data_IF_223856370526
#
_entry.id   IF_223856370526
#
_cell.length_a   1.000
_cell.length_b   1.000
_cell.length_c   1.000
_cell.angle_alpha   90.00
_cell.angle_beta   90.00
_cell.angle_gamma   90.00
#
_symmetry.space_group_name_H-M   'P 1'
#
loop_
_entity.id
_entity.type
_entity.pdbx_description
1 polymer ?
#
# COMPACT_ATOMS: atom_id res chain seq x y z
N UNK A 1 4.47 -24.25 -25.76
CA UNK A 1 5.09 -24.24 -24.41
C UNK A 1 3.76 -24.44 -23.67
N UNK A 2 3.69 -24.68 -22.52
CA UNK A 2 2.41 -24.15 -21.41
C UNK A 2 3.06 -23.35 -20.43
N UNK A 3 1.94 -22.36 -20.11
CA UNK A 3 2.14 -21.01 -19.30
C UNK A 3 1.94 -21.89 -17.84
N UNK A 4 3.17 -21.46 -16.98
CA UNK A 4 3.21 -22.55 -15.61
C UNK A 4 2.72 -21.04 -15.12
N UNK A 5 1.69 -21.65 -13.94
CA UNK A 5 1.69 -20.47 -12.80
C UNK A 5 3.11 -20.81 -11.78
N UNK A 6 3.23 -19.76 -10.95
CA UNK A 6 4.47 -19.76 -9.82
C UNK A 6 4.48 -18.45 -8.96
N UNK A 7 4.60 -19.01 -7.60
CA UNK A 7 5.12 -17.77 -6.94
C UNK A 7 6.47 -17.16 -6.91
N UNK A 8 6.81 -16.06 -7.39
CA UNK A 8 7.85 -15.37 -7.44
C UNK A 8 8.12 -14.39 -5.93
N UNK A 9 9.34 -14.62 -5.44
CA UNK A 9 9.33 -13.23 -4.47
C UNK A 9 9.58 -11.87 -5.03
N UNK A 10 9.47 -11.53 -4.04
CA UNK A 10 10.32 -9.70 -4.32
C UNK A 10 11.05 -9.46 -3.84
N UNK A 11 12.15 -9.00 -4.48
CA UNK A 11 13.01 -7.87 -3.64
C UNK A 11 12.79 -6.55 -3.74
N UNK A 12 13.11 -5.84 -3.10
CA UNK A 12 13.30 -4.31 -2.24
C UNK A 12 14.67 -3.91 -2.78
N UNK A 13 15.10 -3.14 -4.10
CA UNK A 13 16.35 -2.11 -4.34
C UNK A 13 15.65 -0.47 -4.20
N UNK A 14 16.83 0.05 -3.87
CA UNK A 14 16.78 1.45 -3.31
C UNK A 14 16.63 1.61 -1.74
N UNK A 15 16.71 2.83 -1.58
CA UNK A 15 16.35 3.70 -0.29
C UNK A 15 15.50 4.66 -0.18
N UNK A 16 14.12 4.01 0.37
CA UNK A 16 13.65 5.19 0.50
C UNK A 16 13.15 6.43 1.31
N UNK A 17 12.76 7.60 0.83
CA UNK A 17 12.48 8.80 1.10
C UNK A 17 11.99 8.69 2.60
N UNK A 18 11.16 8.08 2.62
CA UNK A 18 10.40 8.05 3.82
C UNK A 18 10.47 7.02 4.57
N UNK A 19 11.31 6.35 4.42
CA UNK A 19 12.26 5.38 5.36
C UNK A 19 13.45 6.32 5.86
N UNK A 20 14.27 7.18 4.90
CA UNK A 20 15.27 8.34 5.77
C UNK A 20 14.62 9.34 6.63
N UNK A 21 13.18 9.60 6.20
CA UNK A 21 12.29 10.46 7.38
C UNK A 21 11.61 10.01 8.19
N UNK A 22 12.58 8.14 9.02
CA UNK A 22 11.84 7.88 9.83
C UNK A 22 10.70 7.29 9.75
N UNK A 23 10.18 6.37 8.91
CA UNK A 23 9.42 5.77 8.25
C UNK A 23 9.71 4.06 8.56
N UNK A 24 8.98 3.35 8.44
CA UNK A 24 9.19 2.22 8.64
C UNK A 24 8.19 1.15 7.42
N UNK A 25 9.49 0.80 6.60
CA UNK A 25 8.90 -0.39 5.34
C UNK A 25 7.97 -1.36 5.75
N UNK A 26 6.55 -1.65 5.23
CA UNK A 26 5.40 -2.43 4.99
C UNK A 26 5.47 -3.06 4.16
N UNK A 27 5.83 -4.87 4.31
CA UNK A 27 5.87 -5.39 3.05
C UNK A 27 4.46 -6.42 3.60
N UNK A 28 3.14 -5.96 2.55
CA UNK A 28 1.97 -6.82 3.04
C UNK A 28 1.87 -7.66 2.28
N UNK A 29 2.44 -8.08 0.92
CA UNK A 29 2.75 -9.14 -0.59
C UNK A 29 4.59 -9.63 -0.10
N UNK A 30 4.98 -10.70 -0.04
CA UNK A 30 6.19 -11.14 0.08
C UNK A 30 6.59 -12.17 -1.20
N UNK A 31 5.36 -12.28 -2.24
CA UNK A 31 5.27 -13.13 -3.00
C UNK A 31 4.22 -12.62 -3.89
N UNK A 32 4.40 -12.82 -5.42
CA UNK A 32 3.23 -12.04 -6.11
C UNK A 32 3.28 -13.72 -7.21
N UNK A 33 1.91 -14.06 -7.13
CA UNK A 33 1.25 -15.54 -7.93
C UNK A 33 1.22 -14.56 -9.74
N UNK A 34 2.36 -15.26 -10.82
CA UNK A 34 2.29 -15.07 -12.18
C UNK A 34 2.26 -16.32 -12.86
N UNK A 35 1.96 -15.90 -13.93
CA UNK A 35 1.69 -17.05 -14.99
C UNK A 35 2.80 -16.56 -15.75
N UNK A 36 3.33 -16.96 -16.97
CA UNK A 36 4.42 -16.96 -17.69
C UNK A 36 4.67 -17.94 -18.19
N UNK A 37 5.51 -17.90 -19.44
CA UNK A 37 7.16 -19.25 -19.96
C UNK A 37 7.67 -19.45 -18.95
N UNK A 38 8.11 -20.56 -19.35
CA UNK A 38 9.22 -21.40 -18.54
C UNK A 38 10.93 -20.15 -18.56
N UNK A 39 10.66 -19.65 -20.07
CA UNK A 39 11.92 -18.67 -20.50
C UNK A 39 11.86 -17.06 -19.93
N UNK A 40 10.83 -16.75 -19.41
CA UNK A 40 10.68 -15.56 -18.58
C UNK A 40 10.35 -14.75 -17.63
N UNK A 41 10.33 -16.26 -16.64
CA UNK A 41 10.38 -16.12 -15.28
C UNK A 41 11.61 -16.38 -14.67
N UNK A 42 11.58 -14.88 -13.83
CA UNK A 42 12.95 -14.23 -13.37
C UNK A 42 12.33 -14.81 -11.68
N UNK A 43 13.83 -15.35 -11.13
CA UNK A 43 14.08 -15.78 -9.59
C UNK A 43 13.40 -14.46 -8.63
N UNK A 44 13.58 -13.51 -8.94
CA UNK A 44 12.79 -12.65 -8.27
C UNK A 44 12.64 -11.08 -8.83
N UNK A 45 11.46 -10.71 -8.63
CA UNK A 45 10.98 -9.20 -8.96
C UNK A 45 11.63 -8.46 -8.00
N UNK A 46 12.32 -7.10 -8.63
CA UNK A 46 12.90 -6.23 -7.91
C UNK A 46 11.81 -5.01 -8.06
N UNK A 47 11.63 -4.63 -6.75
CA UNK A 47 10.46 -3.49 -6.67
C UNK A 47 11.56 -2.26 -6.21
N UNK A 48 11.76 -0.94 -6.86
CA UNK A 48 12.40 0.08 -6.43
C UNK A 48 11.68 1.02 -5.38
N UNK A 49 12.25 1.20 -4.51
CA UNK A 49 11.68 1.99 -3.08
C UNK A 49 11.68 3.59 -3.37
N UNK A 50 12.82 3.90 -3.80
CA UNK A 50 13.13 5.32 -4.00
C UNK A 50 12.47 6.36 -3.81
N UNK A 51 11.77 6.18 -4.52
CA UNK A 51 10.81 7.45 -4.32
C UNK A 51 9.39 7.33 -3.38
N UNK A 52 9.43 6.45 -2.75
CA UNK A 52 8.14 6.15 -1.65
C UNK A 52 8.44 7.50 -0.36
N UNK A 53 7.27 7.60 0.12
CA UNK A 53 6.96 8.93 1.10
C UNK A 53 6.63 8.30 2.24
N UNK A 54 6.57 8.78 3.48
CA UNK A 54 5.47 8.20 4.64
C UNK A 54 4.14 8.49 4.16
N UNK A 55 3.43 7.15 4.34
CA UNK A 55 2.26 7.00 3.98
C UNK A 55 1.87 6.41 2.46
N UNK A 56 2.31 6.36 2.12
CA UNK A 56 2.40 6.07 0.34
C UNK A 56 2.73 4.43 0.34
N UNK A 57 2.39 4.36 -0.65
CA UNK A 57 2.25 2.59 -1.41
C UNK A 57 2.23 2.28 -2.46
N UNK A 58 2.76 0.77 -3.04
CA UNK A 58 2.57 0.48 -4.44
C UNK A 58 1.68 -0.58 -4.46
N UNK A 59 0.98 -0.54 -5.56
CA UNK A 59 0.25 -1.29 -5.44
C UNK A 59 0.45 -2.46 -6.96
N UNK A 60 -0.59 -3.24 -7.18
CA UNK A 60 0.10 -4.86 -8.20
C UNK A 60 -0.04 -3.88 -9.60
N UNK A 61 -1.12 -2.88 -9.66
CA UNK A 61 -1.28 -2.45 -11.09
C UNK A 61 -0.28 -1.75 -11.34
N UNK A 62 0.33 -1.00 -10.24
CA UNK A 62 1.70 -0.17 -10.68
C UNK A 62 2.83 -0.80 -10.69
N UNK A 63 3.32 -2.67 -10.86
CA UNK A 63 3.97 -2.81 -11.14
C UNK A 63 3.60 -3.61 -12.21
N UNK A 64 4.71 -2.99 -13.62
CA UNK A 64 4.55 -3.95 -15.14
C UNK A 64 6.07 -4.73 -15.41
N UNK A 65 5.76 -6.34 -15.34
CA UNK A 65 6.70 -6.21 -16.08
C UNK A 65 6.31 -7.15 -17.10
N UNK A 66 7.65 -7.28 -17.93
CA UNK A 66 7.68 -7.82 -19.48
C UNK A 66 7.75 -9.29 -19.18
N UNK A 67 6.77 -9.52 -20.28
CA UNK A 67 6.28 -11.70 -20.76
C UNK A 67 5.70 -12.09 -19.37
N UNK A 68 5.16 -11.52 -18.43
CA UNK A 68 4.64 -12.17 -17.11
C UNK A 68 3.23 -11.57 -17.10
N UNK A 69 2.33 -12.43 -16.84
CA UNK A 69 0.80 -12.07 -16.19
C UNK A 69 0.30 -12.32 -14.97
N UNK A 70 0.55 -11.01 -14.53
CA UNK A 70 0.28 -10.78 -12.85
C UNK A 70 -1.27 -11.94 -12.46
N UNK A 71 -1.32 -12.52 -11.95
CA UNK A 71 -2.87 -13.28 -11.42
C UNK A 71 -3.64 -12.63 -10.01
N UNK A 72 -2.71 -11.76 -8.78
CA UNK A 72 -3.32 -11.11 -7.76
C UNK A 72 -4.04 -10.07 -8.23
N UNK A 73 -4.55 -9.88 -7.34
CA UNK A 73 -5.59 -8.62 -7.58
C UNK A 73 -4.85 -6.95 -7.71
N UNK A 74 -4.87 -6.75 -9.14
CA UNK A 74 -4.25 -5.46 -9.13
C UNK A 74 -4.81 -4.05 -7.94
N UNK A 75 -5.45 -4.39 -7.34
CA UNK A 75 -5.82 -3.17 -6.30
C UNK A 75 -5.08 -3.30 -5.23
N UNK A 76 -4.85 -4.48 -4.79
CA UNK A 76 -3.84 -4.91 -3.57
C UNK A 76 -2.12 -4.26 -3.21
N UNK A 77 -2.40 -4.11 -2.45
CA UNK A 77 -1.18 -3.35 -1.96
C UNK A 77 0.00 -4.41 -1.90
N UNK A 78 1.64 -3.66 -2.27
CA UNK A 78 2.93 -4.60 -2.46
C UNK A 78 3.40 -4.25 -1.15
N UNK A 79 3.96 -2.99 -0.66
CA UNK A 79 4.39 -2.10 -0.22
C UNK A 79 4.35 -1.35 0.57
N UNK A 80 4.18 -0.87 1.52
CA UNK A 80 3.96 0.87 2.20
C UNK A 80 4.96 1.31 2.57
N UNK A 81 5.30 2.54 3.15
CA UNK A 81 5.66 3.15 4.08
C UNK A 81 5.16 3.84 5.39
N UNK A 82 5.39 3.00 6.54
CA UNK A 82 4.23 3.89 7.19
C UNK A 82 5.17 4.75 8.26
N UNK A 83 4.95 5.50 8.73
CA UNK A 83 5.64 6.55 9.79
C UNK A 83 5.94 5.63 11.56
N UNK A 84 6.81 5.73 11.65
CA UNK A 84 6.78 5.50 12.81
C UNK A 84 6.34 5.21 14.19
N UNK A 85 5.46 6.29 13.98
CA UNK A 85 4.11 6.84 15.49
C UNK A 85 3.08 6.07 15.01
N UNK A 86 2.93 5.40 13.96
CA UNK A 86 1.72 4.24 13.21
C UNK A 86 2.37 3.47 13.44
N UNK A 87 3.37 2.66 12.82
CA UNK A 87 4.04 1.35 13.02
C UNK A 87 4.50 0.67 14.72
N UNK A 88 4.51 2.02 15.34
CA UNK A 88 4.25 0.94 17.50
C UNK A 88 2.91 0.99 17.67
N UNK A 89 1.87 0.91 16.83
CA UNK A 89 0.81 0.41 17.07
C UNK A 89 0.36 -0.69 16.00
N UNK A 90 1.31 -1.18 15.14
CA UNK A 90 0.87 -2.55 14.36
C UNK A 90 1.60 -3.66 14.57
N UNK A 91 2.30 -3.08 15.89
CA UNK A 91 3.21 -4.55 16.34
C UNK A 91 2.48 -5.25 17.08
N UNK A 92 1.37 -5.10 17.58
CA UNK A 92 0.37 -6.23 18.17
C UNK A 92 -0.99 -6.18 17.77
N UNK A 93 -1.19 -6.06 16.70
CA UNK A 93 -2.91 -6.82 16.64
C UNK A 93 -2.42 -7.95 15.53
N UNK A 94 -3.25 -8.86 15.89
CA UNK A 94 -3.80 -10.24 15.22
C UNK A 94 -4.59 -9.74 13.44
N UNK A 95 -4.09 -10.56 12.94
CA UNK A 95 -4.98 -10.22 11.14
C UNK A 95 -6.06 -9.91 10.94
N UNK A 96 -7.28 -10.30 11.89
CA UNK A 96 -8.42 -10.17 11.79
C UNK A 96 -9.75 -8.60 11.78
N UNK A 97 -9.18 -7.91 11.88
CA UNK A 97 -9.84 -6.64 12.02
C UNK A 97 -9.38 -5.54 11.25
N UNK A 98 -9.45 -5.53 9.38
CA UNK A 98 -9.86 -4.32 9.19
C UNK A 98 -10.82 -4.27 7.54
N UNK A 99 -11.72 -4.00 7.97
CA UNK A 99 -12.69 -4.18 7.53
C UNK A 99 -13.42 -2.70 7.58
N UNK A 100 -13.13 -1.75 6.48
CA UNK A 100 -13.94 0.16 6.56
C UNK A 100 -13.63 1.17 7.20
N UNK A 101 -12.84 1.54 7.27
CA UNK A 101 -13.06 3.04 7.27
C UNK A 101 -12.38 4.52 6.30
N UNK A 102 -13.12 4.08 5.10
CA UNK A 102 -12.22 6.09 4.71
C UNK A 102 -13.90 6.01 3.37
N UNK A 103 -14.62 6.98 3.80
CA UNK A 103 -14.70 8.85 3.79
C UNK A 103 -15.46 9.24 3.62
N UNK A 104 -15.97 10.67 4.57
CA UNK A 104 -16.57 11.38 4.40
C UNK A 104 -16.20 12.84 4.65
N UNK A 105 -15.35 13.64 4.31
CA UNK A 105 -15.05 15.03 4.30
C UNK A 105 -16.05 15.68 4.06
N UNK A 106 -16.75 16.67 4.17
CA UNK A 106 -16.53 17.97 3.77
C UNK A 106 -16.90 18.79 4.96
N UNK A 107 -16.24 19.95 4.80
CA UNK A 107 -15.71 21.25 5.28
C UNK A 107 -16.53 22.40 4.90
N UNK A 108 -17.15 23.16 5.78
CA UNK A 108 -17.18 24.37 5.26
C UNK A 108 -18.46 24.91 5.82
N UNK A 109 -18.00 25.99 7.21
CA UNK A 109 -18.40 26.95 7.54
C UNK A 109 -19.86 28.12 7.30
N UNK A 110 -20.33 28.52 7.93
CA UNK A 110 -21.55 30.02 8.30
C UNK A 110 -22.03 30.29 8.74
N UNK A 111 -21.67 30.78 9.82
CA UNK A 111 -22.45 32.08 10.95
C UNK A 111 -24.05 32.20 11.06
N UNK A 112 -23.87 32.56 12.30
CA UNK A 112 -24.83 32.77 12.88
C UNK A 112 -25.26 32.94 14.47
N UNK A 113 -24.54 33.59 15.14
CA UNK A 113 -24.28 34.34 16.58
C UNK A 113 -25.73 35.52 16.90
N UNK A 114 -26.46 35.28 17.48
CA UNK A 114 -27.16 36.61 18.07
C UNK A 114 -28.26 35.97 19.03
N UNK A 115 -28.74 36.33 20.02
CA UNK A 115 -29.44 37.07 21.15
C UNK A 115 -31.18 36.84 20.45
N UNK A 116 -31.89 36.31 21.52
CA UNK A 116 -32.14 36.98 22.83
C UNK A 116 -33.40 36.54 23.52
N UNK A 117 -33.66 36.56 24.35
CA UNK A 117 -34.55 35.86 25.73
C UNK A 117 -35.54 36.87 25.46
N UNK A 118 -36.82 36.59 26.26
CA UNK A 118 -38.26 37.29 26.59
C UNK A 118 -39.10 38.03 25.83
N UNK A 119 -40.21 38.14 26.41
CA UNK A 119 -41.11 38.60 26.85
C UNK A 119 -42.34 39.50 26.13
N UNK A 120 -43.62 38.61 25.92
CA UNK A 120 -44.64 39.05 26.31
C UNK A 120 -45.50 38.17 26.48
#
# INVERSE_FOLDING_TARGET
DKPVLMNIPLRITGESVGIKAGGKLRLKRRNIKVKGFLKDLPDSLEIDITLLDIGMSIKINELSFRNLEILDPPRAMVVAVISSRLAAKDSNLPEDEIAEEEEAAVDAEGSGDAKSQAGE
#
